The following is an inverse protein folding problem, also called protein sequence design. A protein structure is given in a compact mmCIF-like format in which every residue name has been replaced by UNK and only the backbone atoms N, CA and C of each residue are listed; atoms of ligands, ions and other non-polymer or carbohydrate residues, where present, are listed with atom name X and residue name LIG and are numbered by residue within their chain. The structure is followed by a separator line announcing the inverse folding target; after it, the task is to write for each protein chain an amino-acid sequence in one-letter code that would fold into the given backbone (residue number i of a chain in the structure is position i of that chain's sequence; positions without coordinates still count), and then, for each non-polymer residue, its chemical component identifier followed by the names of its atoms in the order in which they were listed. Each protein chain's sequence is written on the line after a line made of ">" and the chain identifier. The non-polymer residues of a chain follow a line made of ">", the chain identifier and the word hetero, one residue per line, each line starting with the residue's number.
data_IF_800989659878
#
_entry.id   IF_800989659878
#
_cell.length_a   1.000
_cell.length_b   1.000
_cell.length_c   1.000
_cell.angle_alpha   90.00
_cell.angle_beta   90.00
_cell.angle_gamma   90.00
#
_symmetry.space_group_name_H-M   'P 1'
#
loop_
_entity.id
_entity.type
_entity.pdbx_description
1 polymer ?
#
# COMPACT_ATOMS: atom_id res chain seq x y z
N UNK A 1 -19.70 4.40 12.49
CA UNK A 1 -20.36 3.03 12.32
C UNK A 1 -20.63 2.34 10.93
N UNK A 2 -21.33 2.56 10.33
CA UNK A 2 -22.18 2.23 9.16
C UNK A 2 -20.76 2.08 8.27
N UNK A 3 -20.18 3.35 7.78
CA UNK A 3 -18.87 3.32 7.05
C UNK A 3 -18.16 2.46 6.84
N UNK A 4 -17.95 1.89 8.05
CA UNK A 4 -16.67 1.15 8.66
C UNK A 4 -16.62 -0.31 8.00
N UNK A 5 -18.36 -0.54 8.17
CA UNK A 5 -18.66 -2.00 7.74
C UNK A 5 -18.92 -2.33 6.23
N UNK A 6 -19.09 -0.87 5.49
CA UNK A 6 -19.31 -1.02 4.12
C UNK A 6 -17.94 -1.00 3.53
N UNK A 7 -17.20 -0.56 4.16
CA UNK A 7 -15.83 -0.10 3.45
C UNK A 7 -15.03 -2.18 3.66
N UNK A 8 -15.65 -2.75 5.18
CA UNK A 8 -15.01 -4.30 5.25
C UNK A 8 -15.00 -5.02 4.15
N UNK A 9 -17.09 -4.60 4.06
CA UNK A 9 -17.86 -6.15 2.94
C UNK A 9 -17.13 -5.53 2.00
N UNK A 10 -17.04 -4.49 1.03
CA UNK A 10 -16.68 -4.58 0.22
C UNK A 10 -15.07 -5.07 -0.65
N UNK A 11 -14.33 -4.22 0.67
CA UNK A 11 -12.94 -5.12 1.20
C UNK A 11 -12.91 -6.24 1.04
N UNK A 12 -13.80 -7.03 1.61
CA UNK A 12 -13.63 -8.40 1.19
C UNK A 12 -14.15 -9.10 0.88
N UNK A 13 -15.22 -8.64 -0.45
CA UNK A 13 -15.62 -8.83 -1.53
C UNK A 13 -14.42 -8.75 -2.62
N UNK A 14 -13.54 -7.94 -2.71
CA UNK A 14 -12.72 -7.49 -3.39
C UNK A 14 -11.21 -8.18 -3.20
N UNK A 15 -11.45 -8.85 -2.28
CA UNK A 15 -10.09 -9.79 -1.66
C UNK A 15 -10.41 -11.60 -2.26
N UNK A 16 -11.87 -11.84 -2.34
CA UNK A 16 -12.36 -13.08 -2.15
C UNK A 16 -11.91 -13.26 -3.96
N UNK A 17 -13.14 -12.12 -4.39
CA UNK A 17 -12.69 -12.19 -6.08
C UNK A 17 -11.64 -12.39 -6.57
N UNK A 18 -10.66 -11.71 -5.74
CA UNK A 18 -9.16 -11.76 -6.35
C UNK A 18 -8.45 -12.85 -6.38
N UNK A 19 -8.53 -13.62 -5.14
CA UNK A 19 -8.18 -14.74 -4.44
C UNK A 19 -8.27 -15.66 -5.18
N UNK A 20 -10.06 -16.09 -5.31
CA UNK A 20 -10.57 -17.52 -6.17
C UNK A 20 -10.62 -17.00 -7.49
N UNK A 21 -11.12 -15.71 -8.13
CA UNK A 21 -11.78 -15.16 -9.79
C UNK A 21 -10.85 -16.13 -10.73
N UNK A 22 -9.81 -16.82 -10.69
CA UNK A 22 -8.99 -17.17 -11.60
C UNK A 22 -9.61 -17.01 -12.75
N UNK A 23 -10.72 -17.50 -13.08
CA UNK A 23 -11.61 -17.96 -14.28
C UNK A 23 -11.70 -16.50 -15.15
N UNK A 24 -11.78 -15.54 -14.28
CA UNK A 24 -12.16 -14.05 -14.64
C UNK A 24 -10.79 -13.30 -14.95
N UNK A 25 -10.06 -13.14 -14.00
CA UNK A 25 -8.81 -12.96 -13.64
C UNK A 25 -7.24 -13.83 -13.56
N UNK A 26 -6.93 -14.04 -14.61
CA UNK A 26 -5.98 -15.63 -14.85
C UNK A 26 -4.33 -14.85 -14.54
N UNK A 27 -4.27 -14.01 -14.92
CA UNK A 27 -3.18 -12.80 -14.56
C UNK A 27 -2.99 -12.68 -12.79
N UNK A 28 -1.66 -13.52 -12.88
CA UNK A 28 -1.33 -13.39 -11.21
C UNK A 28 -1.12 -11.90 -10.54
N UNK A 29 -0.14 -11.45 -11.29
CA UNK A 29 0.33 -9.97 -11.85
C UNK A 29 -0.97 -9.09 -11.96
N UNK A 30 -2.05 -9.12 -12.80
CA UNK A 30 -3.01 -8.26 -12.48
C UNK A 30 -3.08 -8.40 -11.08
N UNK A 31 -4.00 -9.35 -10.29
CA UNK A 31 -4.67 -9.49 -9.32
C UNK A 31 -3.79 -9.47 -8.34
N UNK A 32 -2.66 -9.51 -8.29
CA UNK A 32 -1.34 -9.16 -7.21
C UNK A 32 -1.39 -7.44 -6.98
N UNK A 33 -1.27 -7.15 -8.29
CA UNK A 33 -1.37 -5.33 -8.18
C UNK A 33 -2.76 -4.92 -7.99
N UNK A 34 -3.60 -5.57 -8.29
CA UNK A 34 -5.02 -5.00 -8.52
C UNK A 34 -5.18 -5.36 -6.78
N UNK A 35 -5.03 -6.16 -5.94
CA UNK A 35 -4.86 -6.63 -4.74
C UNK A 35 -4.11 -5.61 -3.80
N UNK A 36 -3.20 -5.18 -4.09
CA UNK A 36 -2.22 -4.37 -3.44
C UNK A 36 -2.80 -2.87 -3.74
N UNK A 37 -2.89 -2.26 -4.81
CA UNK A 37 -3.61 -0.69 -5.02
C UNK A 37 -5.10 -0.74 -4.81
N UNK A 38 -6.17 -1.43 -4.83
CA UNK A 38 -7.50 -1.98 -4.64
C UNK A 38 -7.74 -1.71 -3.20
N UNK A 39 -6.78 -2.72 -2.47
CA UNK A 39 -6.81 -3.06 -0.83
C UNK A 39 -6.28 -1.67 -0.02
N UNK A 40 -5.18 -0.71 -1.02
CA UNK A 40 -4.78 0.15 -0.70
C UNK A 40 -5.92 1.26 -0.33
N UNK A 41 -5.90 1.65 -1.48
CA UNK A 41 -7.26 2.53 -1.85
C UNK A 41 -8.62 2.27 -0.72
N UNK A 42 -9.49 0.95 -0.39
CA UNK A 42 -10.34 0.65 0.46
C UNK A 42 -9.45 1.27 2.02
N UNK A 43 -8.34 0.82 2.26
CA UNK A 43 -8.10 0.90 3.68
C UNK A 43 -7.64 2.39 3.90
N UNK A 44 -7.46 3.33 2.68
CA UNK A 44 -7.27 5.17 2.81
C UNK A 44 -8.78 5.57 3.80
N UNK A 45 -9.87 4.65 2.95
CA UNK A 45 -10.99 4.91 3.71
C UNK A 45 -11.51 4.78 5.12
N UNK A 46 -10.23 3.49 5.96
CA UNK A 46 -10.33 3.13 7.00
C UNK A 46 -10.29 4.59 7.92
N UNK A 47 -10.78 4.53 9.03
CA UNK A 47 -9.88 5.15 10.27
C UNK A 47 -9.63 4.46 11.23
N UNK A 48 -8.11 4.59 11.76
CA UNK A 48 -7.43 3.73 12.26
C UNK A 48 -7.49 3.86 13.68
N UNK A 49 -8.17 5.01 14.04
CA UNK A 49 -8.48 4.94 15.38
C UNK A 49 -9.50 4.30 15.96
N UNK A 50 -10.66 3.91 14.84
CA UNK A 50 -11.78 2.91 14.95
C UNK A 50 -11.23 1.50 15.18
N UNK A 51 -11.82 1.05 16.34
CA UNK A 51 -11.53 -0.16 16.86
C UNK A 51 -11.90 -1.21 15.96
N UNK A 52 -12.94 -1.24 15.36
CA UNK A 52 -13.85 -2.39 14.22
C UNK A 52 -12.64 -2.36 13.08
N UNK A 53 -12.11 -1.37 12.64
CA UNK A 53 -11.11 -0.65 11.52
C UNK A 53 -9.90 -1.61 11.68
N UNK A 54 -9.45 -1.54 12.86
CA UNK A 54 -8.21 -1.64 13.41
C UNK A 54 -8.44 -3.47 13.13
N UNK A 55 -8.92 -4.22 14.32
CA UNK A 55 -9.60 -5.52 14.44
C UNK A 55 -9.78 -6.40 13.02
N UNK A 56 -10.29 -5.70 11.94
CA UNK A 56 -10.83 -6.01 10.29
C UNK A 56 -8.94 -6.28 9.81
N UNK A 57 -8.42 -4.57 9.88
CA UNK A 57 -6.93 -4.64 9.21
C UNK A 57 -5.95 -5.86 9.72
N UNK A 58 -5.74 -5.86 11.45
CA UNK A 58 -4.79 -7.20 11.59
C UNK A 58 -5.40 -8.44 11.28
N UNK A 59 -6.59 -8.88 10.98
CA UNK A 59 -7.66 -9.98 10.83
C UNK A 59 -7.30 -10.56 9.28
N UNK A 60 -6.99 -9.32 8.15
CA UNK A 60 -6.36 -9.25 7.27
C UNK A 60 -4.86 -9.07 7.15
N UNK A 61 -3.54 -9.22 7.84
CA UNK A 61 -2.44 -8.98 8.22
C UNK A 61 -2.41 -10.08 8.65
N UNK A 62 -3.49 -11.24 9.75
CA UNK A 62 -3.00 -12.31 9.94
C UNK A 62 -3.06 -13.21 8.97
N UNK A 63 -4.17 -13.18 8.49
CA UNK A 63 -4.80 -14.43 7.26
C UNK A 63 -3.42 -14.49 6.29
N UNK A 64 -3.21 -13.30 6.34
CA UNK A 64 -1.92 -13.34 4.65
C UNK A 64 -0.94 -13.38 4.91
N UNK A 65 -0.52 -12.59 6.30
CA UNK A 65 0.75 -13.77 6.83
C UNK A 65 0.71 -15.21 7.29
N UNK A 66 -0.36 -15.59 7.65
CA UNK A 66 -0.28 -17.26 7.55
C UNK A 66 -0.64 -18.23 6.88
N UNK A 67 -0.75 -17.59 5.19
CA UNK A 67 -0.84 -18.08 3.84
C UNK A 67 -0.04 -18.18 3.03
N UNK A 68 0.86 -16.69 3.51
CA UNK A 68 2.32 -16.29 2.76
C UNK A 68 2.90 -17.37 3.30
N UNK A 69 3.03 -17.77 4.85
CA UNK A 69 4.24 -18.81 5.90
C UNK A 69 3.57 -20.13 5.92
N UNK A 70 2.68 -20.20 5.47
CA UNK A 70 2.19 -21.98 5.43
C UNK A 70 1.90 -22.28 6.89
N UNK A 71 1.21 -21.17 7.56
CA UNK A 71 0.77 -21.48 8.99
C UNK A 71 -0.59 -22.77 8.93
N UNK A 72 -1.38 -22.46 7.73
CA UNK A 72 -2.36 -22.91 7.67
C UNK A 72 -2.02 -24.54 7.09
N UNK A 73 -3.37 -25.14 7.32
CA UNK A 73 -3.20 -26.52 6.50
C UNK A 73 -3.45 -26.95 5.08
N UNK A 74 -2.87 -27.65 4.66
CA UNK A 74 -2.42 -27.62 3.24
C UNK A 74 -4.29 -27.82 2.19
N UNK A 75 -4.95 -28.00 3.38
CA UNK A 75 -6.45 -27.65 2.07
C UNK A 75 -6.91 -26.25 1.64
N UNK A 76 -6.12 -25.24 2.88
CA UNK A 76 -6.20 -23.99 2.69
C UNK A 76 -5.15 -23.52 1.18
N UNK A 77 -6.19 -22.46 0.22
CA UNK A 77 -5.12 -22.61 -1.47
C UNK A 77 -3.88 -21.76 -0.93
N UNK A 78 -3.18 -21.67 -1.75
CA UNK A 78 -1.92 -20.58 -1.59
C UNK A 78 -2.44 -19.05 -1.99
N UNK A 79 -1.43 -18.62 -1.27
CA UNK A 79 -1.76 -16.97 -1.44
C UNK A 79 -1.20 -16.55 -2.96
N UNK A 80 -2.36 -16.33 -3.37
CA UNK A 80 -2.18 -15.76 -4.64
C UNK A 80 -1.67 -14.63 -5.23
N UNK A 81 -1.62 -13.75 -4.20
CA UNK A 81 -0.82 -11.94 -4.18
C UNK A 81 0.67 -12.05 -3.92
N UNK A 82 0.95 -13.39 -3.59
CA UNK A 82 2.60 -13.42 -3.20
C UNK A 82 3.24 -14.60 -3.50
N UNK A 83 4.68 -14.92 -3.53
CA UNK A 83 5.14 -15.99 -3.23
C UNK A 83 5.08 -16.35 -2.35
N UNK A 84 5.63 -18.26 -1.95
CA UNK A 84 6.02 -19.20 -0.17
C UNK A 84 6.83 -18.03 -0.04
N UNK A 85 6.45 -17.64 1.26
CA UNK A 85 7.59 -17.01 2.41
C UNK A 85 7.92 -15.39 1.43
N UNK A 86 7.26 -14.45 1.28
CA UNK A 86 7.34 -13.80 0.52
C UNK A 86 7.69 -12.43 1.06
N UNK A 87 9.10 -12.23 1.79
CA UNK A 87 9.60 -11.40 3.09
C UNK A 87 8.97 -9.56 2.27
N UNK A 88 8.76 -9.49 1.14
CA UNK A 88 8.70 -8.41 0.80
C UNK A 88 6.75 -7.76 1.18
N UNK A 89 6.27 -9.16 0.78
CA UNK A 89 5.00 -8.86 1.48
C UNK A 89 4.70 -8.93 2.99
N UNK A 90 5.32 -9.55 3.78
CA UNK A 90 5.69 -9.46 5.10
C UNK A 90 5.99 -8.38 5.62
N UNK A 91 6.90 -7.73 5.17
CA UNK A 91 7.62 -6.35 5.37
C UNK A 91 6.07 -5.08 5.21
N UNK A 92 5.75 -5.07 4.02
CA UNK A 92 4.67 -4.54 3.37
C UNK A 92 3.18 -4.45 4.91
N UNK A 93 2.94 -5.67 4.60
CA UNK A 93 1.96 -5.85 6.07
C UNK A 93 2.04 -5.56 7.63
N UNK A 94 3.70 -5.63 7.74
CA UNK A 94 3.99 -5.11 9.34
C UNK A 94 3.97 -3.57 8.95
N UNK A 95 4.49 -2.91 8.46
CA UNK A 95 4.10 -1.27 8.49
C UNK A 95 2.74 -0.98 8.62
N UNK A 96 2.27 -1.65 7.55
CA UNK A 96 0.66 -1.37 7.46
C UNK A 96 0.06 -1.72 9.01
N UNK A 97 0.51 -2.89 9.60
CA UNK A 97 -0.36 -3.43 11.02
C UNK A 97 0.37 -2.52 12.12
N UNK A 98 1.33 -1.89 11.90
CA UNK A 98 2.15 -0.98 13.19
C UNK A 98 1.81 0.23 12.86
N UNK A 99 1.55 0.63 11.27
CA UNK A 99 0.39 2.56 11.36
C UNK A 99 -0.43 2.50 12.06
N UNK A 100 -1.46 1.18 11.83
CA UNK A 100 -2.86 1.43 12.50
C UNK A 100 -2.69 0.72 13.95
N UNK A 101 -1.98 0.00 14.54
CA UNK A 101 -1.65 -0.07 15.92
C UNK A 101 -0.98 1.14 16.67
N UNK A 102 0.02 1.98 15.87
CA UNK A 102 0.27 3.53 15.77
C UNK A 102 -1.14 4.53 16.13
N UNK A 103 -2.54 3.98 15.30
CA UNK A 103 -3.12 4.54 15.36
C UNK A 103 -3.29 6.18 14.99
N UNK A 104 -2.04 6.08 13.63
CA UNK A 104 -2.10 7.22 12.67
C UNK A 104 -3.14 7.23 11.72
N UNK A 105 -2.76 8.38 10.85
CA UNK A 105 -3.86 8.49 9.62
C UNK A 105 -3.35 7.09 8.25
N UNK A 106 -4.26 6.94 7.90
CA UNK A 106 -3.90 5.63 6.65
C UNK A 106 -3.17 6.66 5.34
N UNK A 107 -4.06 7.84 5.36
CA UNK A 107 -3.42 8.63 3.86
C UNK A 107 -1.69 8.61 4.14
N UNK A 108 -1.34 8.53 5.26
CA UNK A 108 0.27 8.36 5.14
C UNK A 108 0.85 7.26 4.24
N UNK A 109 0.03 6.13 4.39
CA UNK A 109 0.07 5.36 3.65
C UNK A 109 -0.08 5.16 2.26
N UNK A 110 -0.52 6.12 1.57
CA UNK A 110 -0.83 6.13 0.24
C UNK A 110 0.00 6.25 -0.55
N UNK A 111 1.33 6.63 -0.46
CA UNK A 111 2.73 6.36 -1.72
C UNK A 111 3.25 4.78 -1.39
N UNK A 112 3.20 4.30 -0.37
CA UNK A 112 2.99 2.90 -0.60
C UNK A 112 2.26 1.52 -1.14
N UNK A 113 0.84 2.21 -1.32
CA UNK A 113 -0.21 1.54 -1.40
C UNK A 113 -0.70 1.60 -2.98
N UNK A 114 0.24 2.78 -3.83
CA UNK A 114 0.04 3.33 -5.05
C UNK A 114 1.43 3.12 -5.96
N UNK A 115 2.45 3.65 -5.61
CA UNK A 115 3.47 3.96 -6.23
C UNK A 115 4.40 2.62 -6.51
N UNK A 116 4.53 1.73 -5.95
CA UNK A 116 5.02 0.05 -6.88
C UNK A 116 3.63 -0.45 -7.56
N UNK A 117 2.55 -0.30 -7.12
CA UNK A 117 1.95 -0.83 -8.18
C UNK A 117 1.98 0.25 -9.60
N UNK A 118 2.30 1.42 -9.27
CA UNK A 118 2.16 2.10 -10.11
C UNK A 118 3.50 2.40 -11.26
N UNK A 119 4.35 1.64 -10.94
CA UNK A 119 5.44 1.41 -11.00
C UNK A 119 5.88 -0.02 -12.06
N UNK A 120 5.38 -1.15 -11.31
CA UNK A 120 5.29 -2.16 -11.84
C UNK A 120 4.47 -2.36 -13.40
N UNK A 121 3.02 -1.80 -12.99
CA UNK A 121 1.97 -1.70 -14.35
C UNK A 121 2.34 -0.95 -15.50
N UNK A 122 2.76 0.20 -15.14
CA UNK A 122 3.29 1.30 -16.69
C UNK A 122 5.07 0.38 -17.25
N UNK A 123 5.57 0.28 -15.90
CA UNK A 123 6.66 -0.72 -16.68
C UNK A 123 6.64 -1.73 -17.45
N UNK A 124 5.97 -2.76 -17.04
CA UNK A 124 5.54 -3.75 -17.63
C UNK A 124 4.61 -3.72 -18.80
N UNK A 125 3.90 -2.71 -18.92
CA UNK A 125 3.08 -1.72 -20.14
C UNK A 125 4.15 -1.79 -21.05
N UNK A 126 4.80 -0.69 -21.05
CA UNK A 126 5.52 0.06 -22.08
C UNK A 126 7.00 -1.03 -22.46
N UNK A 127 7.36 -2.33 -21.62
CA UNK A 127 8.29 -3.12 -21.56
C UNK A 127 7.97 -4.07 -22.83
N UNK A 128 6.59 -4.16 -22.74
CA UNK A 128 5.61 -4.95 -23.69
C UNK A 128 5.64 -4.23 -25.01
N UNK A 129 6.03 -3.15 -25.12
CA UNK A 129 6.06 -2.39 -26.81
C UNK A 129 6.79 -2.21 -26.59
N UNK A 130 8.25 -2.42 -26.29
CA UNK A 130 9.39 -2.60 -26.66
C UNK A 130 10.35 -1.08 -26.58
N UNK A 131 9.67 -0.23 -25.59
CA UNK A 131 9.95 1.11 -25.66
C UNK A 131 10.54 1.50 -24.38
N UNK A 132 10.66 0.66 -23.36
CA UNK A 132 11.02 1.07 -21.97
C UNK A 132 12.36 -0.04 -21.55
N UNK A 133 13.38 0.78 -21.21
CA UNK A 133 14.52 0.53 -20.92
C UNK A 133 14.78 0.42 -19.58
N UNK A 134 15.42 -0.69 -19.11
CA UNK A 134 16.15 -1.11 -17.93
C UNK A 134 17.38 -0.32 -18.04
N UNK A 135 17.33 -0.01 -16.46
CA UNK A 135 18.25 1.45 -15.30
C UNK A 135 19.09 0.30 -14.15
N UNK A 136 18.35 0.21 -13.64
CA UNK A 136 18.50 -1.01 -12.69
C UNK A 136 18.05 -2.32 -12.32
N UNK A 137 18.77 -3.31 -12.18
CA UNK A 137 18.81 -5.20 -12.40
C UNK A 137 17.01 -5.33 -12.96
N UNK A 138 15.94 -4.97 -12.37
CA UNK A 138 14.71 -5.55 -13.42
C UNK A 138 13.46 -3.98 -13.00
N UNK A 139 14.31 -2.88 -13.37
CA UNK A 139 13.85 -1.75 -13.04
C UNK A 139 13.68 -1.36 -14.27
N UNK A 140 12.85 -0.25 -14.41
CA UNK A 140 12.43 0.09 -15.95
C UNK A 140 12.37 2.14 -15.91
N UNK A 141 12.79 2.68 -16.99
CA UNK A 141 12.52 4.10 -16.73
C UNK A 141 11.36 4.60 -16.55
N UNK A 142 10.45 4.00 -17.39
CA UNK A 142 8.89 4.40 -17.39
C UNK A 142 8.03 3.64 -15.89
N UNK A 143 8.28 2.38 -15.47
CA UNK A 143 8.43 2.28 -14.53
C UNK A 143 8.54 3.23 -13.45
N UNK A 144 10.02 3.75 -13.05
CA UNK A 144 9.97 4.41 -11.96
C UNK A 144 9.87 6.25 -12.12
N UNK A 145 9.63 6.58 -13.47
CA UNK A 145 8.57 8.13 -13.52
C UNK A 145 7.33 7.86 -13.04
N UNK A 146 6.85 6.86 -13.22
CA UNK A 146 5.53 6.51 -12.69
C UNK A 146 5.60 6.28 -11.38
N UNK A 147 6.40 5.42 -10.62
CA UNK A 147 6.57 5.62 -9.15
C UNK A 147 6.78 6.95 -8.69
N UNK A 148 7.49 7.43 -9.04
CA UNK A 148 7.78 9.64 -8.99
C UNK A 148 6.67 10.14 -8.58
N UNK A 149 5.47 9.93 -9.91
CA UNK A 149 4.57 10.95 -10.31
C UNK A 149 3.38 10.18 -9.38
N UNK A 150 3.72 9.12 -9.46
CA UNK A 150 2.57 8.62 -8.08
C UNK A 150 2.70 8.74 -6.97
N UNK A 151 3.67 9.15 -6.60
CA UNK A 151 4.23 8.81 -4.46
C UNK A 151 3.82 11.06 -4.79
N UNK A 152 4.55 11.30 -5.70
CA UNK A 152 4.35 13.04 -5.65
C UNK A 152 2.55 13.57 -5.69
N UNK A 153 2.09 12.93 -6.07
CA UNK A 153 0.58 12.92 -5.91
C UNK A 153 0.18 12.32 -4.04
N UNK A 154 0.37 11.17 -3.91
CA UNK A 154 -0.08 10.62 -2.72
C UNK A 154 0.66 11.14 -1.34
N UNK A 155 1.75 11.91 -1.53
CA UNK A 155 2.53 12.49 -0.24
C UNK A 155 1.88 13.60 0.03
N UNK A 156 1.43 13.53 1.05
CA UNK A 156 0.31 14.73 1.46
C UNK A 156 1.94 15.43 2.30
N UNK A 157 2.09 16.38 1.50
CA UNK A 157 3.71 17.07 2.01
C UNK A 157 3.41 18.75 0.81
N UNK A 158 2.58 19.97 1.91
CA UNK A 158 2.22 20.83 1.30
C UNK A 158 3.32 22.04 0.42
N UNK A 159 4.39 21.62 0.56
CA UNK A 159 5.71 22.23 0.16
C UNK A 159 6.21 21.48 -1.28
N UNK A 160 6.06 22.53 -2.26
CA UNK A 160 6.54 21.85 -3.90
C UNK A 160 8.03 20.91 -3.76
N UNK A 161 8.67 21.63 -3.02
CA UNK A 161 10.37 21.32 -3.78
C UNK A 161 10.37 20.22 -2.36
N UNK A 162 10.52 20.47 -0.92
CA UNK A 162 10.31 19.15 -0.27
C UNK A 162 9.58 17.86 -1.40
N UNK A 163 8.38 17.99 -1.32
CA UNK A 163 7.44 17.08 -1.85
C UNK A 163 7.83 16.14 -3.27
N UNK A 164 8.93 17.23 -3.93
CA UNK A 164 8.95 16.63 -5.15
C UNK A 164 10.66 15.85 -4.52
N UNK A 165 11.20 16.39 -3.60
CA UNK A 165 12.59 15.44 -3.23
C UNK A 165 12.34 14.06 -2.74
N UNK A 166 11.03 14.55 -1.49
CA UNK A 166 10.42 12.80 -1.23
C UNK A 166 10.18 11.99 -1.97
N UNK A 167 9.47 12.35 -3.33
CA UNK A 167 9.07 11.53 -4.65
C UNK A 167 10.25 11.44 -5.36
N UNK A 168 11.22 12.06 -5.21
CA UNK A 168 12.50 11.21 -6.07
C UNK A 168 12.97 10.24 -5.27
N UNK A 169 12.94 10.95 -4.08
CA UNK A 169 13.15 9.43 -2.63
C UNK A 169 12.94 8.29 -2.67
N UNK A 170 11.26 8.16 -3.19
CA UNK A 170 10.35 7.25 -3.10
C UNK A 170 10.81 6.65 -4.34
N UNK A 171 11.03 6.97 -5.45
CA UNK A 171 11.19 6.38 -6.76
C UNK A 171 12.70 5.95 -6.63
N UNK A 172 13.63 6.53 -6.37
CA UNK A 172 14.94 5.82 -6.15
C UNK A 172 14.84 4.77 -4.76
N UNK A 173 14.11 4.54 -4.27
CA UNK A 173 13.99 3.68 -2.86
C UNK A 173 13.44 2.47 -3.95
N UNK A 174 12.08 2.46 -4.51
CA UNK A 174 11.51 1.73 -5.17
C UNK A 174 13.09 0.77 -6.05
N UNK A 175 13.86 1.49 -6.52
CA UNK A 175 14.58 0.72 -7.51
C UNK A 175 15.75 0.18 -6.67
N UNK A 176 16.53 1.00 -6.01
CA UNK A 176 17.03 0.51 -4.96
C UNK A 176 16.82 -0.94 -3.91
N UNK A 177 15.38 -0.75 -3.66
CA UNK A 177 14.57 -1.82 -2.85
C UNK A 177 14.33 -3.07 -3.82
N UNK A 178 15.00 -3.22 -5.13
CA UNK A 178 15.50 -4.71 -5.74
C UNK A 178 13.84 -4.96 -5.89
N UNK A 179 13.58 -6.36 -6.11
CA UNK A 179 12.43 -7.46 -5.95
C UNK A 179 11.90 -7.34 -4.35
N UNK A 180 12.52 -7.53 -3.74
CA UNK A 180 12.25 -7.61 -2.24
C UNK A 180 11.64 -6.62 -1.82
N UNK A 181 12.31 -5.80 -1.63
CA UNK A 181 12.53 -4.27 -0.40
C UNK A 181 11.94 -3.15 -0.59
N UNK A 182 11.40 -2.99 -2.39
CA UNK A 182 10.56 -1.90 -2.73
C UNK A 182 9.83 -1.14 -1.98
N UNK A 183 8.77 -1.80 -1.41
CA UNK A 183 7.88 -1.28 -0.37
C UNK A 183 8.25 -0.53 0.81
N UNK A 184 9.55 -1.13 1.38
CA UNK A 184 10.01 -0.89 2.58
C UNK A 184 10.70 0.23 2.21
N UNK A 185 11.93 0.18 1.07
CA UNK A 185 12.43 1.60 0.96
C UNK A 185 11.33 2.77 0.45
N UNK A 186 10.11 2.60 -0.13
CA UNK A 186 9.52 3.58 -0.05
C UNK A 186 8.84 4.31 0.80
N UNK A 187 8.28 3.01 1.95
CA UNK A 187 8.20 3.62 2.88
C UNK A 187 8.67 4.62 4.01
N UNK A 188 9.95 4.09 4.00
CA UNK A 188 11.09 5.51 4.65
C UNK A 188 10.91 6.44 4.29
N UNK A 189 10.75 6.99 3.57
CA UNK A 189 10.95 8.37 2.94
C UNK A 189 9.42 8.96 2.99
N UNK A 190 8.46 7.68 2.39
CA UNK A 190 7.10 8.58 2.85
C UNK A 190 6.91 8.91 4.16
N UNK A 191 6.71 7.93 5.07
CA UNK A 191 6.73 7.86 6.48
C UNK A 191 7.25 8.51 7.20
N UNK A 192 8.65 8.60 7.23
CA UNK A 192 9.25 9.63 7.07
C UNK A 192 9.21 11.30 7.16
N UNK A 193 8.70 11.34 6.18
CA UNK A 193 8.03 12.72 5.78
C UNK A 193 7.11 13.02 6.18
N UNK A 194 6.03 11.94 6.50
CA UNK A 194 4.56 12.18 7.51
C UNK A 194 5.04 12.70 8.71
N UNK A 195 6.04 12.23 9.43
CA UNK A 195 6.74 12.47 10.75
C UNK A 195 6.87 13.83 10.99
N UNK A 196 7.69 14.13 9.73
CA UNK A 196 8.63 15.50 9.36
C UNK A 196 7.54 16.73 9.64
N UNK A 197 6.88 16.64 8.65
CA UNK A 197 5.94 17.55 8.46
C UNK A 197 4.62 17.76 9.13
N UNK A 198 4.01 16.51 9.86
CA UNK A 198 2.87 16.41 10.86
C UNK A 198 2.92 16.10 11.95
N UNK A 199 4.38 15.53 12.34
CA UNK A 199 4.43 14.58 13.99
C UNK A 199 3.50 13.76 13.98
N UNK A 200 3.94 13.89 15.39
CA UNK A 200 3.05 12.06 15.70
C UNK A 200 2.12 12.51 16.01
N UNK A 201 0.52 12.21 15.19
CA UNK A 201 -0.43 12.52 15.58
C UNK A 201 -0.88 11.82 16.97
N UNK A 202 -0.96 12.59 17.90
CA UNK A 202 -1.26 12.31 19.40
C UNK A 202 -2.49 12.35 19.54
N UNK A 203 -3.11 11.38 19.91
CA UNK A 203 -5.21 11.23 20.12
C UNK A 203 -6.10 12.17 20.58
N UNK A 204 -4.98 13.88 20.59
CA UNK A 204 -6.00 14.38 21.40
C UNK A 204 -6.97 15.63 20.07
N UNK A 205 -5.85 15.69 19.20
CA UNK A 205 -6.20 17.01 18.01
C UNK A 205 -6.90 17.09 16.86
N UNK A 206 -7.55 15.74 16.77
CA UNK A 206 -8.49 15.48 15.43
C UNK A 206 -10.10 15.28 15.81
N UNK A 207 -10.50 15.34 17.19
CA UNK A 207 -11.81 15.95 17.37
C UNK A 207 -12.15 17.40 17.33
N UNK A 208 -11.06 18.19 17.52
CA UNK A 208 -11.33 19.68 16.86
C UNK A 208 -11.50 20.14 15.72
N UNK A 209 -10.53 19.85 14.80
CA UNK A 209 -10.49 19.95 13.66
C UNK A 209 -11.90 19.18 12.84
N UNK A 210 -12.94 18.55 13.22
CA UNK A 210 -13.51 17.93 12.41
C UNK A 210 -14.68 18.70 12.64
N UNK A 211 -14.76 19.41 14.27
CA UNK A 211 -16.24 20.28 14.70
C UNK A 211 -15.97 21.05 14.58
N UNK A 212 -14.49 21.86 14.45
CA UNK A 212 -14.14 23.57 13.27
C UNK A 212 -14.68 23.47 11.69
N UNK A 213 -14.17 21.91 11.01
CA UNK A 213 -14.98 22.24 9.76
C UNK A 213 -16.48 21.98 9.81
N UNK A 214 -17.08 21.61 10.65
CA UNK A 214 -18.24 21.48 10.74
C UNK A 214 -19.49 22.42 11.31
N UNK A 215 -18.72 23.33 11.84
CA UNK A 215 -18.75 24.20 12.42
C UNK A 215 -20.11 23.58 13.67
N UNK A 216 -19.86 23.07 14.70
CA UNK A 216 -20.48 22.45 15.75
C UNK A 216 -19.69 22.61 17.00
#
# INVERSE_FOLDING_TARGET
>A
MAEVFVVIVVQTILLLFLQFGKTLLPSNFVARKACHAGSGLLMLLLNSRDVVARFFVYSVVFVSLGMTWKWFPSWVPVFRFGGLYDSGITIYLVIVCFWFYCQQPSVALAPLFFADPAGAIFGKLFSNQGINKVWWENKTVVGTLAVFFVAFLALDIPVFAPRLCVASLCALGEAFGGRTYDNAVIAIPALGSWLWFHGWATGAETTSSIAEMLGI
#
